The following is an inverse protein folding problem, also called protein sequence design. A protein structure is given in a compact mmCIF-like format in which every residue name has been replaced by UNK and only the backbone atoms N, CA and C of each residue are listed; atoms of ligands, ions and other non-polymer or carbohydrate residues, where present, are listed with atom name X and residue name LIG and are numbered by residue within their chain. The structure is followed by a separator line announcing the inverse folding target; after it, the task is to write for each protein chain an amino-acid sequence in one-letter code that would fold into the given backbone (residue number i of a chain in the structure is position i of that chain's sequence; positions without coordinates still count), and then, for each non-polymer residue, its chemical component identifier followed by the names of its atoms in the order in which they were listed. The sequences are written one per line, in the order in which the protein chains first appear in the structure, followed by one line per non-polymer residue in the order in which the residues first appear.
data_IF_157686249178
#
_entry.id   IF_157686249178
#
_cell.length_a   1.000
_cell.length_b   1.000
_cell.length_c   1.000
_cell.angle_alpha   90.00
_cell.angle_beta   90.00
_cell.angle_gamma   90.00
#
_symmetry.space_group_name_H-M   'P 1'
#
loop_
_entity.id
_entity.type
_entity.pdbx_description
1 polymer ?
#
# COMPACT_ATOMS: atom_id res chain seq x y z
N UNK A 1 1.82 -14.71 24.00
CA UNK A 1 1.15 -13.61 23.09
C UNK A 1 0.80 -14.44 21.97
N UNK A 2 1.16 -15.11 20.93
CA UNK A 2 0.71 -15.72 19.65
C UNK A 2 0.41 -17.57 19.85
N UNK A 3 0.80 -17.94 21.23
CA UNK A 3 0.04 -18.99 21.32
C UNK A 3 -1.54 -19.09 22.55
N UNK A 4 -1.59 -17.87 22.72
CA UNK A 4 -2.88 -17.84 23.25
C UNK A 4 -4.57 -17.83 22.10
N UNK A 5 -3.87 -17.68 20.90
CA UNK A 5 -4.72 -17.66 19.50
C UNK A 5 -4.35 -18.67 18.71
N UNK A 6 -3.34 -19.07 17.78
CA UNK A 6 -2.90 -19.90 16.98
C UNK A 6 -2.89 -20.91 17.64
N UNK A 7 -2.27 -21.20 18.35
CA UNK A 7 -1.95 -22.77 19.23
C UNK A 7 -3.36 -23.30 19.89
N UNK A 8 -4.41 -22.62 20.50
CA UNK A 8 -5.54 -22.72 20.92
C UNK A 8 -7.04 -23.32 20.38
N UNK A 9 -7.37 -24.75 20.70
CA UNK A 9 -8.51 -24.87 19.90
C UNK A 9 -9.28 -24.76 19.88
N UNK A 10 -9.93 -23.29 20.94
CA UNK A 10 -11.34 -22.75 21.12
C UNK A 10 -10.77 -21.82 19.68
N UNK A 11 -9.64 -21.08 19.38
CA UNK A 11 -9.73 -20.02 18.90
C UNK A 11 -8.84 -20.35 17.26
N UNK A 12 -8.66 -21.82 17.13
CA UNK A 12 -8.17 -22.15 15.57
C UNK A 12 -8.92 -21.82 14.52
N UNK A 13 -10.45 -21.64 14.57
CA UNK A 13 -11.43 -21.38 13.51
C UNK A 13 -11.00 -19.77 13.19
N UNK A 14 -10.58 -18.74 13.94
CA UNK A 14 -10.97 -17.24 14.24
C UNK A 14 -9.34 -17.33 13.64
N UNK A 15 -8.28 -17.92 13.94
CA UNK A 15 -7.07 -18.00 13.84
C UNK A 15 -6.77 -17.88 12.38
N UNK A 16 -7.08 -19.32 11.92
CA UNK A 16 -6.56 -19.58 10.23
C UNK A 16 -7.74 -19.47 9.41
N UNK A 17 -8.63 -19.61 9.38
CA UNK A 17 -10.08 -19.36 8.69
C UNK A 17 -10.20 -17.56 8.37
N UNK A 18 -9.80 -16.92 10.01
CA UNK A 18 -9.73 -15.49 9.80
C UNK A 18 -8.35 -14.78 8.86
N UNK A 19 -7.27 -15.62 9.22
CA UNK A 19 -6.41 -15.22 8.62
C UNK A 19 -6.67 -15.43 7.12
N UNK A 20 -6.88 -16.74 6.54
CA UNK A 20 -7.05 -17.03 4.78
C UNK A 20 -8.02 -16.10 4.50
N UNK A 21 -9.07 -15.84 5.13
CA UNK A 21 -10.13 -14.83 4.49
C UNK A 21 -9.66 -13.02 4.24
N UNK A 22 -9.03 -12.92 5.58
CA UNK A 22 -7.61 -11.80 5.24
C UNK A 22 -7.10 -11.47 4.26
N UNK A 23 -6.54 -13.03 3.68
CA UNK A 23 -5.24 -12.60 2.79
C UNK A 23 -5.88 -12.76 1.44
N UNK A 24 -7.49 -13.59 1.56
CA UNK A 24 -8.42 -13.71 0.12
C UNK A 24 -8.47 -12.23 -0.11
N UNK A 25 -8.71 -11.25 0.37
CA UNK A 25 -9.56 -9.97 0.33
C UNK A 25 -8.44 -9.11 0.03
N UNK A 26 -7.68 -9.16 1.05
CA UNK A 26 -6.00 -8.44 0.04
C UNK A 26 -6.09 -9.00 -1.27
N UNK A 27 -6.04 -10.21 -1.72
CA UNK A 27 -5.63 -10.79 -2.96
C UNK A 27 -6.63 -10.19 -4.10
N UNK A 28 -8.28 -10.28 -3.79
CA UNK A 28 -8.67 -9.80 -4.43
C UNK A 28 -8.48 -8.16 -4.52
N UNK A 29 -8.66 -7.38 -3.78
CA UNK A 29 -8.09 -6.01 -3.82
C UNK A 29 -7.07 -5.71 -4.76
N UNK A 30 -5.62 -6.41 -4.35
CA UNK A 30 -4.70 -6.59 -5.31
C UNK A 30 -4.89 -7.25 -6.77
N UNK A 31 -5.82 -8.18 -7.47
CA UNK A 31 -6.55 -8.01 -8.33
C UNK A 31 -7.40 -6.99 -8.77
N UNK A 32 -8.00 -6.40 -8.22
CA UNK A 32 -9.01 -5.17 -8.33
C UNK A 32 -8.07 -4.01 -8.64
N UNK A 33 -6.73 -3.45 -8.10
CA UNK A 33 -5.82 -2.61 -8.46
C UNK A 33 -5.19 -3.00 -10.13
N UNK A 34 -5.02 -4.70 -10.10
CA UNK A 34 -4.40 -4.15 -12.12
C UNK A 34 -5.77 -4.25 -12.67
N UNK A 35 -6.55 -4.87 -12.26
CA UNK A 35 -7.56 -4.19 -13.37
C UNK A 35 -7.89 -2.77 -13.49
N UNK A 36 -7.49 -1.74 -12.61
CA UNK A 36 -7.59 -0.29 -12.56
C UNK A 36 -6.39 0.00 -13.11
N UNK A 37 -5.27 -0.93 -13.38
CA UNK A 37 -4.02 -0.68 -13.96
C UNK A 37 -4.19 -0.79 -15.43
N UNK A 38 -4.87 -1.85 -15.99
CA UNK A 38 -5.02 -1.93 -17.32
C UNK A 38 -6.18 -0.87 -18.03
N UNK A 39 -7.43 -0.74 -17.00
CA UNK A 39 -7.94 0.26 -17.18
C UNK A 39 -7.59 1.66 -17.53
N UNK A 40 -6.92 2.36 -16.78
CA UNK A 40 -5.91 3.76 -17.00
C UNK A 40 -5.21 3.76 -18.31
N UNK A 41 -4.66 2.62 -18.76
CA UNK A 41 -4.35 2.53 -20.22
C UNK A 41 -5.26 2.65 -21.11
N UNK A 42 -6.34 2.17 -21.54
CA UNK A 42 -7.52 1.62 -21.88
C UNK A 42 -7.96 3.73 -22.23
N UNK A 43 -8.70 4.00 -20.76
CA UNK A 43 -8.73 5.38 -20.75
C UNK A 43 -8.14 6.64 -20.91
N UNK A 44 -6.96 6.40 -20.72
CA UNK A 44 -5.92 7.39 -21.33
C UNK A 44 -5.75 7.78 -22.86
N UNK A 45 -6.03 6.74 -23.10
CA UNK A 45 -5.83 6.27 -25.00
C UNK A 45 -6.92 6.84 -25.31
N UNK A 46 -8.59 6.67 -24.96
CA UNK A 46 -9.74 7.37 -25.84
C UNK A 46 -9.19 8.70 -25.15
N UNK A 47 -8.96 9.26 -23.64
CA UNK A 47 -8.34 10.82 -24.39
C UNK A 47 -7.68 11.25 -25.06
N UNK A 48 -6.71 10.72 -25.75
CA UNK A 48 -5.47 11.30 -26.79
C UNK A 48 -5.64 10.91 -28.03
N UNK A 49 -7.23 10.30 -28.23
CA UNK A 49 -7.80 10.33 -29.65
C UNK A 49 -9.42 10.18 -30.00
N UNK A 50 -9.92 11.68 -29.48
CA UNK A 50 -10.80 11.80 -29.28
C UNK A 50 -11.72 11.87 -30.78
N UNK A 51 -12.73 11.20 -31.74
CA UNK A 51 -13.31 11.80 -32.57
C UNK A 51 -13.79 13.15 -32.64
N UNK A 52 -13.28 14.26 -33.47
CA UNK A 52 -13.18 15.52 -33.32
C UNK A 52 -14.43 15.74 -34.49
N UNK A 53 -16.02 16.06 -33.90
CA UNK A 53 -16.74 16.17 -35.02
C UNK A 53 -16.67 17.48 -35.57
N UNK A 54 -16.31 18.38 -36.27
CA UNK A 54 -16.73 19.74 -36.70
C UNK A 54 -18.16 19.70 -36.83
N UNK A 55 -18.47 21.05 -36.32
CA UNK A 55 -19.73 21.70 -35.73
C UNK A 55 -20.75 22.22 -37.05
N UNK A 56 -19.81 22.01 -38.14
CA UNK A 56 -19.96 22.77 -39.76
C UNK A 56 -19.81 21.36 -40.48
N UNK A 57 -19.64 19.70 -40.34
CA UNK A 57 -19.64 18.93 -41.53
C UNK A 57 -21.06 18.38 -41.88
N UNK A 58 -22.23 19.03 -42.07
CA UNK A 58 -23.53 18.54 -42.33
C UNK A 58 -23.00 18.69 -44.06
N UNK A 59 -22.91 17.62 -44.19
CA UNK A 59 -23.28 17.00 -45.70
C UNK A 59 -22.59 15.86 -46.65
N UNK A 60 -23.53 14.74 -46.75
CA UNK A 60 -22.88 13.86 -48.21
C UNK A 60 -21.82 12.66 -47.62
N UNK A 61 -21.86 11.77 -46.69
CA UNK A 61 -21.00 10.43 -47.76
C UNK A 61 -22.01 9.19 -46.81
N UNK A 62 -23.18 8.99 -47.33
CA UNK A 62 -23.47 7.29 -46.90
C UNK A 62 -24.31 6.93 -48.13
N UNK A 63 -23.72 5.36 -48.81
CA UNK A 63 -23.92 4.28 -48.94
C UNK A 63 -22.87 3.43 -49.50
N UNK A 64 -22.01 3.62 -49.66
CA UNK A 64 -20.37 3.16 -50.05
C UNK A 64 -19.69 2.48 -49.25
N UNK A 65 -20.10 3.04 -48.01
CA UNK A 65 -19.34 2.76 -46.83
C UNK A 65 -19.68 1.68 -45.59
N UNK A 66 -20.71 0.70 -46.06
CA UNK A 66 -21.33 -0.39 -45.15
C UNK A 66 -20.20 -1.95 -45.46
N UNK A 67 -19.96 -2.03 -46.03
CA UNK A 67 -19.28 -3.65 -46.03
C UNK A 67 -17.69 -3.01 -45.82
N UNK A 68 -17.60 -2.11 -46.25
CA UNK A 68 -15.93 -1.77 -45.83
C UNK A 68 -15.77 -1.48 -44.38
N UNK A 69 -16.96 -0.89 -43.64
CA UNK A 69 -17.45 -0.86 -42.30
C UNK A 69 -17.48 -1.79 -41.64
N UNK A 70 -18.51 -2.62 -42.39
CA UNK A 70 -18.57 -4.25 -41.60
C UNK A 70 -16.97 -4.95 -41.64
N UNK A 71 -16.32 -5.09 -42.36
CA UNK A 71 -14.85 -6.13 -42.70
C UNK A 71 -13.88 -4.94 -41.51
N UNK A 72 -14.03 -3.82 -41.81
CA UNK A 72 -12.90 -3.36 -40.57
C UNK A 72 -13.44 -3.31 -39.46
N UNK A 73 -14.57 -3.71 -38.80
CA UNK A 73 -15.00 -3.52 -37.38
C UNK A 73 -15.02 -5.57 -37.05
N UNK A 74 -14.94 -6.41 -37.85
CA UNK A 74 -14.64 -7.64 -37.84
C UNK A 74 -13.11 -8.45 -37.53
N UNK A 75 -12.34 -6.88 -38.43
CA UNK A 75 -10.91 -7.39 -38.12
C UNK A 75 -10.39 -6.87 -37.13
N UNK A 76 -11.26 -5.62 -36.56
CA UNK A 76 -10.59 -4.94 -34.95
C UNK A 76 -11.12 -5.79 -33.98
N UNK A 77 -12.65 -6.49 -34.22
CA UNK A 77 -12.76 -7.36 -33.20
C UNK A 77 -11.88 -8.34 -32.97
N UNK A 78 -11.08 -9.24 -34.00
CA UNK A 78 -10.40 -10.37 -34.57
C UNK A 78 -9.07 -9.86 -33.48
N UNK A 79 -8.37 -8.70 -34.08
CA UNK A 79 -6.94 -8.86 -33.39
C UNK A 79 -7.36 -7.78 -32.11
N UNK A 80 -8.25 -6.95 -31.49
CA UNK A 80 -8.57 -7.03 -30.14
C UNK A 80 -8.62 -8.21 -28.93
N UNK A 81 -9.38 -9.10 -30.01
CA UNK A 81 -9.70 -10.58 -29.02
C UNK A 81 -8.11 -11.27 -29.21
N UNK A 82 -7.24 -11.26 -29.70
CA UNK A 82 -4.80 -11.66 -30.11
C UNK A 82 -4.83 -10.89 -28.85
N UNK A 83 -4.99 -9.92 -29.05
CA UNK A 83 -3.78 -8.87 -27.93
C UNK A 83 -4.26 -8.95 -26.15
N UNK A 84 -5.61 -9.58 -26.08
CA UNK A 84 -6.58 -9.87 -24.99
C UNK A 84 -5.82 -10.99 -24.74
N UNK A 85 -5.97 -12.40 -25.61
CA UNK A 85 -5.30 -13.61 -25.40
C UNK A 85 -4.03 -13.65 -25.21
N UNK A 86 -3.29 -12.87 -25.78
CA UNK A 86 -1.81 -12.66 -25.88
C UNK A 86 -1.15 -12.11 -24.21
N UNK A 87 -1.68 -11.37 -23.89
CA UNK A 87 -1.95 -10.19 -22.68
C UNK A 87 -2.18 -11.48 -21.65
N UNK A 88 -3.18 -12.50 -21.55
CA UNK A 88 -3.48 -13.59 -20.40
C UNK A 88 -2.05 -14.74 -20.42
N UNK A 89 -1.42 -14.54 -21.77
CA UNK A 89 -0.85 -15.89 -21.69
C UNK A 89 0.40 -15.35 -21.08
N UNK A 90 1.24 -14.40 -21.31
CA UNK A 90 2.42 -13.90 -20.63
C UNK A 90 2.72 -13.42 -19.51
N UNK A 91 0.85 -13.40 -18.41
CA UNK A 91 0.46 -12.88 -16.85
C UNK A 91 0.82 -13.96 -15.91
N UNK A 92 1.25 -13.53 -14.96
CA UNK A 92 1.11 -14.55 -13.49
C UNK A 92 -0.15 -15.07 -13.35
N UNK A 93 -0.40 -15.88 -12.58
CA UNK A 93 -1.44 -16.20 -11.61
C UNK A 93 -2.59 -15.43 -11.10
N UNK A 94 -1.60 -13.91 -10.37
CA UNK A 94 -2.15 -12.86 -9.74
C UNK A 94 -2.76 -11.93 -10.89
N UNK A 95 -1.94 -12.23 -11.69
CA UNK A 95 -2.44 -10.99 -13.27
C UNK A 95 -3.74 -11.91 -14.28
N UNK A 96 -3.52 -12.83 -14.11
CA UNK A 96 -4.42 -13.27 -15.05
C UNK A 96 -6.05 -13.32 -14.55
N UNK A 97 -6.12 -13.35 -13.14
CA UNK A 97 -7.67 -13.62 -12.57
C UNK A 97 -8.54 -11.58 -12.82
N UNK A 98 -7.20 -10.82 -12.74
CA UNK A 98 -7.40 -9.21 -12.76
C UNK A 98 -7.87 -9.22 -14.02
N UNK A 99 -6.74 -10.12 -15.29
CA UNK A 99 -7.11 -9.57 -16.83
C UNK A 99 -8.23 -10.31 -17.03
N UNK A 100 -8.75 -11.26 -16.75
CA UNK A 100 -9.79 -12.09 -17.15
C UNK A 100 -11.21 -11.49 -16.58
N UNK A 101 -11.36 -11.10 -15.45
CA UNK A 101 -12.13 -9.61 -15.07
C UNK A 101 -12.73 -8.62 -15.69
N UNK A 102 -11.26 -7.80 -16.14
CA UNK A 102 -11.19 -7.09 -16.89
C UNK A 102 -11.32 -6.81 -18.15
N UNK A 103 -11.43 -8.27 -18.95
CA UNK A 103 -11.46 -8.28 -20.14
C UNK A 103 -12.87 -8.59 -20.06
N UNK A 104 -13.91 -9.64 -19.29
CA UNK A 104 -15.31 -9.93 -19.40
C UNK A 104 -15.89 -8.36 -19.01
N UNK A 105 -15.17 -7.67 -18.11
CA UNK A 105 -16.25 -5.92 -18.39
C UNK A 105 -15.78 -5.44 -19.66
N UNK A 106 -15.07 -5.52 -20.48
CA UNK A 106 -14.84 -4.59 -21.66
C UNK A 106 -15.81 -5.58 -22.53
N UNK A 107 -15.77 -7.12 -22.61
CA UNK A 107 -16.94 -7.35 -23.33
C UNK A 107 -18.46 -7.29 -23.22
N UNK A 108 -18.56 -7.13 -21.81
CA UNK A 108 -20.16 -6.79 -21.58
C UNK A 108 -20.41 -5.01 -22.10
N UNK A 109 -19.26 -4.15 -22.31
CA UNK A 109 -19.38 -3.20 -22.72
C UNK A 109 -19.45 -2.57 -24.28
N UNK A 110 -18.56 -3.49 -24.94
CA UNK A 110 -17.81 -3.10 -26.08
C UNK A 110 -17.75 -4.33 -26.64
N UNK A 111 -18.27 -5.88 -27.08
CA UNK A 111 -18.91 -6.95 -27.44
C UNK A 111 -17.31 -7.17 -27.66
N UNK A 112 -16.18 -7.18 -27.20
CA UNK A 112 -15.05 -7.50 -27.70
C UNK A 112 -14.19 -7.64 -26.43
N UNK A 113 -12.98 -7.92 -26.54
CA UNK A 113 -12.03 -8.28 -25.02
C UNK A 113 -11.04 -7.49 -24.64
N UNK A 114 -11.27 -6.21 -25.38
CA UNK A 114 -10.32 -5.43 -25.55
C UNK A 114 -11.06 -4.26 -26.71
N UNK A 115 -10.26 -3.13 -26.23
CA UNK A 115 -10.73 -1.45 -26.65
C UNK A 115 -9.86 -2.21 -27.96
N UNK A 116 -8.77 -2.42 -28.36
CA UNK A 116 -7.92 -2.62 -29.27
C UNK A 116 -7.24 -0.70 -29.43
N UNK A 117 -6.77 -1.12 -30.71
CA UNK A 117 -6.26 0.18 -31.03
C UNK A 117 -7.06 0.76 -31.94
N UNK A 118 -8.48 1.79 -31.59
CA UNK A 118 -9.03 2.77 -33.10
C UNK A 118 -8.31 3.94 -33.27
N UNK A 119 -8.76 4.20 -34.50
CA UNK A 119 -8.06 5.29 -34.72
C UNK A 119 -8.51 6.87 -33.76
N UNK A 120 -9.90 6.51 -33.67
CA UNK A 120 -10.59 7.88 -33.09
C UNK A 120 -11.91 7.30 -31.95
N UNK A 121 -11.89 7.41 -30.83
CA UNK A 121 -12.79 7.45 -30.16
C UNK A 121 -14.07 8.22 -30.30
N UNK A 122 -14.74 7.38 -29.60
CA UNK A 122 -16.31 8.57 -29.50
C UNK A 122 -16.42 8.81 -28.05
N UNK A 123 -18.08 9.54 -27.91
CA UNK A 123 -17.68 9.99 -26.18
C UNK A 123 -18.73 8.81 -25.56
N UNK A 124 -19.23 7.72 -26.30
CA UNK A 124 -20.01 6.41 -26.04
C UNK A 124 -18.99 5.25 -25.57
N UNK A 125 -17.47 5.11 -25.92
CA UNK A 125 -16.59 4.53 -25.63
C UNK A 125 -15.91 5.78 -24.11
N UNK A 126 -16.42 6.45 -24.07
CA UNK A 126 -15.80 7.15 -22.82
C UNK A 126 -16.73 7.08 -21.71
N UNK A 127 -17.98 6.79 -22.31
CA UNK A 127 -19.09 6.61 -20.64
C UNK A 127 -18.82 5.26 -20.47
N UNK A 128 -18.99 4.54 -21.62
CA UNK A 128 -18.46 3.08 -21.28
C UNK A 128 -17.28 2.65 -20.49
N UNK A 129 -16.59 3.12 -20.53
CA UNK A 129 -15.01 3.41 -19.75
C UNK A 129 -15.43 3.42 -18.35
N UNK A 130 -16.42 4.34 -18.66
CA UNK A 130 -16.90 5.05 -16.58
C UNK A 130 -17.82 3.76 -16.28
N UNK A 131 -18.22 3.26 -16.70
CA UNK A 131 -18.73 2.39 -16.53
C UNK A 131 -18.22 1.15 -15.80
N UNK A 132 -16.97 0.33 -16.77
CA UNK A 132 -16.05 -0.01 -16.47
C UNK A 132 -15.32 -0.10 -15.11
N UNK A 133 -15.10 1.35 -15.00
CA UNK A 133 -14.43 2.16 -13.92
C UNK A 133 -15.54 1.41 -12.98
N UNK A 134 -16.51 2.12 -12.40
CA UNK A 134 -17.26 1.99 -11.20
C UNK A 134 -17.58 0.32 -11.35
N UNK A 135 -17.42 -0.03 -12.28
CA UNK A 135 -17.68 -2.16 -11.87
C UNK A 135 -16.45 -2.70 -11.32
N UNK A 136 -14.94 -1.75 -11.54
CA UNK A 136 -14.03 -2.31 -10.87
C UNK A 136 -13.80 -1.91 -9.27
N UNK A 137 -13.95 -0.66 -9.36
CA UNK A 137 -13.92 0.38 -7.74
C UNK A 137 -15.10 0.32 -6.76
N UNK A 138 -16.37 0.01 -7.21
CA UNK A 138 -17.63 -0.38 -6.34
C UNK A 138 -17.40 -1.82 -5.46
N UNK A 139 -16.74 -2.88 -6.08
CA UNK A 139 -16.42 -4.03 -5.62
C UNK A 139 -15.39 -3.94 -4.70
N UNK A 140 -14.14 -3.29 -5.41
CA UNK A 140 -12.79 -2.82 -4.30
C UNK A 140 -13.05 -2.30 -3.03
N UNK A 141 -14.13 -1.12 -3.13
CA UNK A 141 -14.92 -0.35 -2.00
C UNK A 141 -15.43 -1.36 -0.89
N UNK A 142 -16.39 -2.16 -1.25
CA UNK A 142 -16.94 -2.79 -0.56
C UNK A 142 -15.89 -4.39 -0.04
N UNK A 143 -14.95 -4.66 -0.92
CA UNK A 143 -14.14 -5.75 -0.03
C UNK A 143 -12.93 -5.01 0.78
N UNK A 144 -12.61 -3.56 0.62
CA UNK A 144 -11.81 -2.73 1.50
C UNK A 144 -12.00 -2.70 2.74
N UNK A 145 -13.62 -1.95 2.54
CA UNK A 145 -14.48 -1.92 3.79
C UNK A 145 -14.63 -3.15 4.82
N UNK A 146 -15.13 -4.34 4.28
CA UNK A 146 -15.36 -5.80 4.83
C UNK A 146 -13.98 -5.82 5.52
N UNK A 147 -12.73 -5.81 4.78
CA UNK A 147 -11.09 -6.11 4.95
C UNK A 147 -10.76 -5.40 6.46
N UNK A 148 -11.49 -4.10 6.09
CA UNK A 148 -11.00 -2.99 7.44
C UNK A 148 -11.57 -3.60 8.53
N UNK A 149 -13.11 -4.36 8.44
CA UNK A 149 -14.25 -4.07 9.34
C UNK A 149 -13.73 -5.75 10.51
N UNK A 150 -13.48 -6.70 9.08
CA UNK A 150 -13.05 -7.81 9.41
C UNK A 150 -11.29 -8.29 10.48
N UNK A 151 -10.63 -7.51 9.88
CA UNK A 151 -9.07 -7.25 10.42
C UNK A 151 -9.59 -6.66 12.06
N UNK A 152 -10.19 -5.38 12.42
CA UNK A 152 -10.89 -5.18 13.48
C UNK A 152 -11.11 -6.07 14.28
N UNK A 153 -12.34 -6.94 13.93
CA UNK A 153 -13.12 -8.55 14.43
C UNK A 153 -11.73 -9.16 14.87
N UNK A 154 -10.61 -9.61 13.81
CA UNK A 154 -10.11 -10.42 13.88
C UNK A 154 -8.75 -9.96 15.41
N UNK A 155 -8.48 -8.48 15.13
CA UNK A 155 -7.51 -8.16 16.38
C UNK A 155 -7.92 -8.14 17.75
N UNK A 156 -9.67 -8.03 17.79
CA UNK A 156 -10.57 -7.99 18.93
C UNK A 156 -9.85 -9.28 19.14
N UNK A 157 -10.78 -10.62 18.73
CA UNK A 157 -10.67 -11.84 18.76
C UNK A 157 -9.40 -12.53 19.64
N UNK A 158 -8.70 -11.63 18.60
CA UNK A 158 -6.53 -12.32 19.12
C UNK A 158 -6.59 -11.83 20.89
N UNK A 159 -6.97 -10.41 20.96
CA UNK A 159 -6.76 -9.68 22.42
C UNK A 159 -7.67 -10.55 23.28
N UNK A 160 -9.36 -11.16 23.25
CA UNK A 160 -9.89 -11.50 23.79
C UNK A 160 -9.11 -13.25 24.35
N UNK A 161 -8.59 -13.74 23.20
CA UNK A 161 -7.83 -15.36 23.29
C UNK A 161 -6.30 -14.57 24.81
N UNK A 162 -5.89 -13.65 24.49
CA UNK A 162 -4.68 -13.28 25.02
C UNK A 162 -5.01 -12.78 26.45
N UNK A 163 -5.83 -12.11 26.60
CA UNK A 163 -6.71 -11.43 28.39
C UNK A 163 -7.20 -12.91 28.98
N UNK A 164 -8.49 -13.66 28.34
CA UNK A 164 -8.35 -14.93 28.95
C UNK A 164 -7.52 -15.88 29.47
N UNK A 165 -6.12 -16.35 28.85
CA UNK A 165 -5.31 -16.94 28.52
C UNK A 165 -4.39 -16.60 29.69
N UNK A 166 -4.42 -14.83 29.37
CA UNK A 166 -3.59 -14.34 30.84
C UNK A 166 -3.71 -14.56 32.37
N UNK A 167 -5.73 -14.53 32.04
CA UNK A 167 -6.38 -14.45 33.45
C UNK A 167 -5.93 -15.38 34.30
N UNK A 168 -6.18 -16.60 33.38
CA UNK A 168 -6.06 -17.95 34.33
C UNK A 168 -4.77 -17.82 34.98
N UNK A 169 -3.70 -17.28 34.90
CA UNK A 169 -2.13 -17.47 35.46
C UNK A 169 -2.49 -16.22 36.35
N UNK A 170 -2.71 -15.02 35.93
CA UNK A 170 -2.78 -13.79 37.12
C UNK A 170 -3.50 -14.62 38.17
N UNK A 171 -4.70 -14.45 38.49
CA UNK A 171 -5.57 -15.16 39.25
C UNK A 171 -5.03 -16.33 40.48
N UNK A 172 -3.83 -16.64 40.11
CA UNK A 172 -2.88 -17.96 40.99
C UNK A 172 -1.58 -16.73 41.86
N UNK A 173 -1.90 -15.57 41.11
CA UNK A 173 -0.43 -14.56 41.63
C UNK A 173 -1.46 -13.70 42.96
N UNK A 174 -0.91 -14.00 44.12
CA UNK A 174 -1.05 -13.10 45.27
C UNK A 174 -0.73 -11.95 45.47
N UNK A 175 0.51 -11.92 44.52
CA UNK A 175 1.23 -10.28 44.30
C UNK A 175 0.97 -9.17 44.11
N UNK A 176 0.75 -8.06 44.10
CA UNK A 176 0.29 -6.85 43.29
C UNK A 176 1.71 -6.46 42.67
N UNK A 177 1.39 -7.01 40.81
CA UNK A 177 1.97 -6.84 39.96
C UNK A 177 1.49 -5.25 39.36
N UNK A 178 2.73 -4.53 39.97
CA UNK A 178 2.13 -3.28 38.87
C UNK A 178 2.51 -2.83 37.87
N UNK A 179 1.71 -2.07 37.38
CA UNK A 179 0.76 -2.02 35.84
C UNK A 179 0.16 -3.13 34.90
N UNK A 180 0.08 -4.37 36.09
CA UNK A 180 -0.43 -5.36 35.89
C UNK A 180 -2.13 -5.17 35.05
N UNK A 181 -3.09 -4.40 35.43
CA UNK A 181 -4.25 -4.12 34.50
C UNK A 181 -4.36 -3.39 33.30
N UNK A 182 -3.57 -2.66 33.30
CA UNK A 182 -2.49 -2.11 32.40
C UNK A 182 -2.40 -3.21 31.04
N UNK A 183 -1.28 -3.66 31.36
CA UNK A 183 -0.94 -4.97 30.54
C UNK A 183 -2.18 -6.08 29.99
N UNK A 184 -2.70 -6.27 30.90
CA UNK A 184 -3.71 -6.74 30.33
C UNK A 184 -5.20 -6.28 29.72
N UNK A 185 -5.42 -4.57 29.89
CA UNK A 185 -6.57 -3.91 29.65
C UNK A 185 -6.14 -3.79 27.43
N UNK A 186 -4.66 -2.66 27.91
CA UNK A 186 -4.10 -2.20 27.36
C UNK A 186 -3.32 -2.42 26.17
N UNK A 187 -2.28 -2.98 26.66
CA UNK A 187 -1.02 -3.86 26.02
C UNK A 187 -1.31 -5.02 25.50
N UNK A 188 -2.46 -6.40 25.72
CA UNK A 188 -2.88 -7.02 24.67
C UNK A 188 -3.91 -6.50 23.52
N UNK A 189 -4.47 -5.94 23.70
CA UNK A 189 -5.08 -4.87 22.72
C UNK A 189 -4.19 -4.55 21.36
N UNK A 190 -3.22 -3.62 21.99
CA UNK A 190 -2.53 -2.62 20.83
C UNK A 190 -1.14 -3.43 20.71
N UNK A 191 -1.02 -4.56 21.15
CA UNK A 191 -0.41 -5.97 20.44
C UNK A 191 -0.94 -6.76 19.39
N UNK A 192 -2.26 -7.00 19.55
CA UNK A 192 -3.30 -7.57 18.39
C UNK A 192 -3.07 -7.05 17.21
N UNK A 193 -3.65 -5.73 18.10
CA UNK A 193 -4.12 -4.52 16.63
C UNK A 193 -2.72 -4.13 15.77
N UNK A 194 -1.56 -3.73 16.58
CA UNK A 194 -0.11 -3.47 15.56
C UNK A 194 0.50 -4.91 15.08
N UNK A 195 0.13 -5.78 15.55
CA UNK A 195 0.79 -7.39 15.30
C UNK A 195 -0.08 -7.51 13.61
N UNK A 196 -1.46 -7.63 13.43
CA UNK A 196 -2.48 -7.75 12.07
C UNK A 196 -2.00 -6.87 11.21
N UNK A 197 -2.28 -5.08 11.87
CA UNK A 197 -1.80 -3.91 11.30
C UNK A 197 -0.65 -4.80 9.92
N UNK A 198 0.80 -4.64 10.69
CA UNK A 198 1.75 -4.52 10.22
C UNK A 198 1.76 -5.76 9.20
N UNK A 199 1.20 -7.04 9.72
CA UNK A 199 1.68 -8.38 9.08
C UNK A 199 -0.01 -7.98 7.64
N UNK A 200 -1.17 -7.51 7.87
CA UNK A 200 -1.47 -7.25 6.54
C UNK A 200 -1.07 -5.93 5.49
N UNK A 201 -0.29 -5.07 6.28
CA UNK A 201 0.32 -4.31 5.32
C UNK A 201 1.74 -4.87 4.60
N UNK A 202 2.54 -5.90 5.23
CA UNK A 202 3.96 -6.44 4.67
C UNK A 202 2.99 -7.28 3.45
N UNK A 203 1.71 -8.13 4.03
CA UNK A 203 1.49 -9.36 2.95
C UNK A 203 0.97 -8.22 1.46
N UNK A 204 0.12 -7.47 2.14
CA UNK A 204 -0.01 -6.51 1.15
C UNK A 204 0.98 -6.16 0.04
N UNK A 205 1.63 -5.89 0.74
CA UNK A 205 3.35 -5.22 -0.34
C UNK A 205 3.47 -6.41 -0.93
N UNK A 206 4.09 -7.70 -0.13
CA UNK A 206 4.30 -8.78 -1.23
C UNK A 206 3.43 -9.11 -1.78
N UNK A 207 2.09 -9.04 -2.19
CA UNK A 207 1.15 -9.32 -3.12
C UNK A 207 1.06 -8.44 -4.38
N UNK A 208 1.03 -6.59 -3.84
CA UNK A 208 1.08 -5.46 -4.71
C UNK A 208 2.73 -6.21 -5.51
N UNK A 209 4.05 -6.29 -4.95
CA UNK A 209 4.95 -6.63 -5.80
C UNK A 209 5.08 -7.77 -6.56
N UNK A 210 4.06 -8.96 -6.24
CA UNK A 210 4.37 -10.09 -6.99
C UNK A 210 3.30 -9.90 -8.34
N UNK A 211 2.28 -8.82 -8.09
CA UNK A 211 1.36 -8.44 -8.95
C UNK A 211 2.42 -7.62 -10.33
N UNK A 212 2.43 -6.42 -10.01
CA UNK A 212 3.26 -5.28 -10.70
C UNK A 212 4.77 -5.65 -11.08
N UNK A 213 5.32 -6.49 -9.83
CA UNK A 213 6.97 -6.37 -10.85
C UNK A 213 7.05 -6.72 -12.25
N UNK A 214 5.83 -7.87 -12.32
CA UNK A 214 6.14 -8.31 -14.05
C UNK A 214 5.43 -7.73 -14.87
N UNK A 215 4.78 -6.51 -14.85
CA UNK A 215 3.75 -5.63 -15.35
C UNK A 215 4.74 -4.66 -15.77
N UNK A 216 5.43 -3.80 -14.54
CA UNK A 216 5.92 -3.14 -14.50
C UNK A 216 7.25 -3.39 -15.44
N UNK A 217 8.03 -4.66 -15.53
CA UNK A 217 8.59 -5.13 -16.01
C UNK A 217 8.79 -5.09 -17.75
N UNK A 218 7.62 -5.83 -17.88
CA UNK A 218 7.41 -6.08 -19.26
C UNK A 218 6.75 -4.16 -19.97
N UNK A 219 6.43 -3.76 -19.68
CA UNK A 219 6.43 -1.93 -20.03
C UNK A 219 7.01 -1.29 -20.02
N UNK A 220 8.68 -1.40 -18.94
CA UNK A 220 9.85 -0.55 -18.82
C UNK A 220 10.67 -1.30 -20.07
N UNK A 221 10.70 -2.22 -20.50
CA UNK A 221 11.52 -2.90 -22.42
C UNK A 221 11.40 -1.79 -22.73
N UNK A 222 9.85 -0.99 -22.98
CA UNK A 222 9.08 -0.81 -24.23
C UNK A 222 10.14 1.05 -23.96
N UNK A 223 10.15 1.45 -23.05
CA UNK A 223 11.30 2.14 -22.43
C UNK A 223 12.46 2.71 -22.48
N UNK A 224 12.91 1.23 -22.16
CA UNK A 224 14.69 1.68 -22.02
C UNK A 224 15.23 1.38 -23.78
N UNK A 225 14.72 0.31 -24.65
CA UNK A 225 15.12 0.45 -25.90
C UNK A 225 15.19 2.29 -26.75
N UNK A 226 14.01 2.80 -26.36
CA UNK A 226 13.64 4.33 -27.07
C UNK A 226 14.78 5.15 -26.17
N UNK A 227 14.98 5.39 -24.93
CA UNK A 227 15.24 6.37 -24.09
C UNK A 227 16.64 6.08 -24.47
N UNK A 228 17.34 4.86 -24.53
CA UNK A 228 19.10 4.56 -24.86
C UNK A 228 19.21 4.50 -26.56
N UNK A 229 18.30 4.79 -27.30
CA UNK A 229 18.47 4.12 -28.93
C UNK A 229 19.84 5.08 -29.04
N UNK A 230 20.01 6.05 -29.13
CA UNK A 230 21.16 6.90 -29.67
C UNK A 230 22.40 6.95 -28.40
N UNK A 231 22.10 6.05 -27.97
CA UNK A 231 23.92 5.56 -26.83
C UNK A 231 24.86 4.93 -28.30
N UNK A 232 25.83 5.71 -28.38
CA UNK A 232 27.24 5.33 -28.64
C UNK A 232 27.64 4.10 -28.09
N UNK A 233 27.39 2.72 -29.19
CA UNK A 233 28.39 1.38 -28.94
C UNK A 233 29.31 1.55 -27.95
N UNK A 234 30.54 2.41 -28.44
CA UNK A 234 31.56 2.67 -27.66
C UNK A 234 31.71 3.51 -25.79
N UNK A 235 30.32 3.90 -25.71
CA UNK A 235 30.26 4.66 -24.42
C UNK A 235 29.97 3.07 -23.30
N UNK A 236 30.88 3.76 -21.97
CA UNK A 236 30.76 3.21 -20.57
C UNK A 236 29.37 2.19 -20.36
N UNK A 237 28.57 3.30 -20.93
CA UNK A 237 26.58 3.15 -20.17
C UNK A 237 25.84 2.41 -21.54
N UNK A 238 26.72 1.80 -22.50
CA UNK A 238 25.93 0.90 -23.36
C UNK A 238 25.31 0.13 -22.60
N UNK A 239 25.66 -0.92 -21.84
CA UNK A 239 24.55 -2.22 -20.94
C UNK A 239 23.79 -1.29 -20.71
N UNK A 240 23.40 -0.41 -20.32
CA UNK A 240 21.98 0.34 -20.07
C UNK A 240 20.64 -0.03 -21.14
N UNK A 241 21.39 0.06 -21.96
CA UNK A 241 20.50 0.02 -23.41
C UNK A 241 19.85 -1.09 -23.48
N UNK A 242 20.41 -2.23 -22.71
CA UNK A 242 19.38 -3.51 -22.88
C UNK A 242 18.84 -3.91 -21.90
N UNK A 243 18.96 -3.26 -20.96
CA UNK A 243 18.12 -3.63 -19.22
C UNK A 243 16.99 -3.76 -19.62
N UNK A 244 16.79 -4.46 -19.68
CA UNK A 244 15.44 -5.56 -18.96
C UNK A 244 14.87 -4.83 -17.75
N UNK A 245 13.72 -4.26 -16.94
CA UNK A 245 13.28 -3.60 -16.27
C UNK A 245 13.85 -2.54 -15.50
N UNK A 246 14.47 -1.48 -16.53
CA UNK A 246 15.02 -0.55 -15.72
C UNK A 246 14.38 0.12 -15.22
N UNK A 247 12.77 0.30 -14.93
CA UNK A 247 11.93 1.08 -14.16
C UNK A 247 11.64 0.46 -12.94
N UNK A 248 12.05 -1.04 -12.72
CA UNK A 248 11.84 -1.53 -11.54
C UNK A 248 13.16 -1.51 -10.55
N UNK A 249 14.30 -1.14 -11.62
CA UNK A 249 15.60 -1.09 -10.63
C UNK A 249 15.49 0.06 -10.39
N UNK A 250 14.85 1.25 -10.79
CA UNK A 250 14.51 2.48 -10.49
C UNK A 250 13.94 2.65 -9.45
N UNK A 251 12.67 2.03 -9.80
CA UNK A 251 11.78 2.26 -7.77
C UNK A 251 12.58 1.62 -7.08
N UNK A 252 13.45 0.57 -7.01
CA UNK A 252 14.00 -0.18 -6.02
C UNK A 252 15.48 0.66 -5.62
N UNK A 253 15.87 1.28 -6.26
CA UNK A 253 17.03 2.33 -6.14
C UNK A 253 16.73 3.46 -4.88
N UNK A 254 15.81 3.87 -5.31
CA UNK A 254 15.30 5.35 -5.24
C UNK A 254 14.22 5.07 -3.61
N UNK A 255 13.37 3.55 -3.64
CA UNK A 255 13.28 3.34 -2.28
C UNK A 255 13.98 3.10 -1.10
N UNK A 256 15.51 2.54 -1.81
CA UNK A 256 16.35 2.46 -0.88
C UNK A 256 16.91 3.51 -0.49
N UNK A 257 17.48 4.34 -1.53
CA UNK A 257 17.65 5.58 -1.19
C UNK A 257 17.19 6.30 0.04
N UNK A 258 15.35 6.52 -0.37
CA UNK A 258 14.59 7.47 0.08
C UNK A 258 15.05 6.80 2.06
N UNK A 259 14.61 5.13 1.88
CA UNK A 259 15.14 4.58 3.33
C UNK A 259 16.23 4.58 3.62
N UNK A 260 17.48 4.90 3.63
CA UNK A 260 18.03 4.89 4.02
C UNK A 260 18.71 6.77 4.29
N UNK A 261 18.35 7.62 3.83
CA UNK A 261 18.35 9.11 3.71
C UNK A 261 17.11 9.61 5.26
N UNK A 262 15.79 8.90 4.98
CA UNK A 262 14.81 8.95 5.85
C UNK A 262 15.43 7.98 7.45
N UNK A 263 16.06 6.84 7.69
CA UNK A 263 17.21 6.41 8.14
C UNK A 263 18.10 7.67 9.71
N UNK A 264 18.82 8.07 8.62
CA UNK A 264 19.74 9.26 8.66
C UNK A 264 19.09 10.42 9.31
N UNK A 265 18.14 10.84 8.50
CA UNK A 265 17.56 12.43 9.33
C UNK A 265 16.96 11.80 10.48
N UNK A 266 15.94 10.32 10.60
CA UNK A 266 15.10 9.97 11.94
C UNK A 266 15.93 9.55 12.95
N UNK A 267 17.38 9.42 13.19
CA UNK A 267 18.15 8.59 14.10
C UNK A 267 17.80 8.80 15.39
N UNK A 268 17.58 10.59 15.55
CA UNK A 268 17.46 11.12 17.43
C UNK A 268 16.26 10.97 17.70
N UNK A 269 14.73 10.42 16.57
CA UNK A 269 13.72 10.68 16.93
C UNK A 269 13.06 9.73 18.11
N UNK A 270 13.54 8.47 18.22
CA UNK A 270 13.46 7.06 19.17
C UNK A 270 13.90 7.69 20.89
N UNK A 271 15.04 8.17 21.00
CA UNK A 271 16.17 8.62 22.13
C UNK A 271 15.22 10.14 22.80
N UNK A 272 14.21 10.87 21.63
CA UNK A 272 13.91 11.99 22.19
C UNK A 272 12.60 11.61 22.59
N UNK A 273 11.75 10.62 22.14
CA UNK A 273 10.62 9.84 22.07
C UNK A 273 10.90 9.34 23.55
N UNK A 274 11.54 8.56 23.87
CA UNK A 274 12.38 7.66 25.71
C UNK A 274 12.30 8.80 26.39
N UNK A 275 13.04 9.58 26.07
CA UNK A 275 13.20 11.63 26.89
C UNK A 275 11.95 12.04 27.63
N UNK A 276 10.80 12.27 26.40
CA UNK A 276 9.80 12.38 26.42
C UNK A 276 8.40 11.41 27.33
N UNK A 277 8.83 10.34 27.11
CA UNK A 277 7.51 9.85 27.39
C UNK A 277 8.58 9.09 29.14
N UNK A 278 9.83 9.67 29.08
CA UNK A 278 10.41 9.79 30.69
C UNK A 278 9.65 10.41 31.54
N UNK A 279 9.91 11.76 30.82
CA UNK A 279 9.31 13.46 31.83
C UNK A 279 7.63 13.44 31.79
N UNK A 280 7.51 12.45 31.30
CA UNK A 280 5.75 12.36 31.23
C UNK A 280 5.37 11.30 32.14
N UNK A 281 5.77 10.23 32.45
CA UNK A 281 5.96 9.90 33.46
C UNK A 281 5.79 9.98 35.03
N UNK A 282 7.19 11.07 34.75
CA UNK A 282 7.43 11.44 36.15
C UNK A 282 6.55 12.56 36.46
N UNK A 283 5.85 13.35 35.27
CA UNK A 283 4.76 14.30 35.66
C UNK A 283 3.58 13.84 36.43
N UNK A 284 3.39 12.50 35.44
CA UNK A 284 1.89 11.53 35.78
C UNK A 284 2.18 11.22 37.30
N UNK A 285 3.12 10.52 37.55
CA UNK A 285 3.55 10.26 38.81
C UNK A 285 3.19 11.06 39.89
N UNK A 286 3.59 12.36 40.11
CA UNK A 286 3.01 13.58 40.66
C UNK A 286 1.85 13.72 41.22
N UNK A 287 1.04 13.55 39.68
CA UNK A 287 -0.30 13.98 39.33
C UNK A 287 -0.97 12.74 40.94
N UNK A 288 -0.40 11.31 40.29
CA UNK A 288 -1.23 10.46 40.91
C UNK A 288 -0.85 10.39 42.85
N UNK A 289 0.11 10.76 43.11
CA UNK A 289 0.31 11.01 44.30
C UNK A 289 -0.37 12.46 45.35
N UNK A 290 -0.73 13.60 44.08
CA UNK A 290 -1.18 14.61 44.09
C UNK A 290 -3.36 13.72 44.69
N UNK A 291 -3.65 12.76 44.04
CA UNK A 291 -4.42 11.99 44.10
C UNK A 291 -5.26 11.33 45.43
N UNK A 292 -3.87 11.06 46.16
CA UNK A 292 -3.91 10.64 47.53
C UNK A 292 -3.61 11.45 48.59
N UNK A 293 -2.55 12.64 48.44
CA UNK A 293 -3.16 14.22 49.07
C UNK A 293 -2.85 15.28 47.90
N UNK A 294 -3.82 16.19 47.82
CA UNK A 294 -3.74 17.14 47.10
C UNK A 294 -2.90 18.26 47.89
N UNK A 295 -2.80 18.45 48.78
CA UNK A 295 -2.18 19.27 49.97
C UNK A 295 -0.33 19.67 50.08
N UNK A 296 -0.55 18.05 50.23
CA UNK A 296 1.04 17.43 50.40
C UNK A 296 1.72 17.73 48.59
N UNK A 297 0.83 17.17 47.82
CA UNK A 297 1.56 16.57 46.63
C UNK A 297 1.43 17.94 44.78
N UNK A 298 0.21 18.26 44.93
CA UNK A 298 -0.04 19.63 43.97
C UNK A 298 0.47 20.56 44.06
N UNK A 299 2.09 20.90 44.90
CA UNK A 299 2.95 21.75 44.78
C UNK A 299 3.00 22.40 43.21
N UNK A 300 2.98 23.79 43.30
CA UNK A 300 2.63 24.70 42.58
C UNK A 300 4.62 24.71 41.70
N UNK A 301 5.06 24.68 42.58
CA UNK A 301 6.61 25.12 42.06
C UNK A 301 6.94 23.32 41.31
N UNK A 302 6.58 22.38 42.15
CA UNK A 302 6.95 20.59 41.45
C UNK A 302 6.66 20.56 40.10
N UNK A 303 4.81 21.43 40.21
CA UNK A 303 4.34 21.25 39.08
C UNK A 303 5.03 21.82 37.97
N UNK A 304 5.54 23.51 37.81
CA UNK A 304 6.13 24.01 37.19
C UNK A 304 7.13 23.30 36.34
N UNK A 305 7.99 22.83 37.66
CA UNK A 305 9.69 22.57 37.75
C UNK A 305 9.56 21.56 36.05
N UNK A 306 8.36 19.84 36.60
CA UNK A 306 8.41 19.29 35.68
C UNK A 306 7.24 19.44 34.44
N UNK A 307 6.76 20.35 34.06
CA UNK A 307 6.09 20.76 32.86
C UNK A 307 7.44 21.60 32.28
N UNK A 308 7.50 22.19 32.94
CA UNK A 308 9.34 23.06 32.00
C UNK A 308 10.18 21.88 31.34
N UNK A 309 10.24 20.57 32.04
CA UNK A 309 11.06 19.73 31.64
C UNK A 309 10.20 19.50 30.46
N UNK A 310 9.10 19.06 30.80
CA UNK A 310 8.19 18.33 29.50
C UNK A 310 8.40 19.74 28.29
N UNK A 311 8.52 21.02 28.37
CA UNK A 311 8.24 21.62 26.99
C UNK A 311 9.25 21.96 26.85
N UNK A 312 10.86 21.75 27.22
CA UNK A 312 12.41 21.43 26.83
C UNK A 312 12.49 19.92 25.58
N UNK A 313 12.02 18.97 26.18
CA UNK A 313 11.76 17.90 26.03
C UNK A 313 10.74 17.80 24.16
N UNK A 314 10.08 18.24 24.84
CA UNK A 314 8.48 18.58 23.98
C UNK A 314 9.22 19.19 22.65
N UNK A 315 10.09 20.51 23.08
CA UNK A 315 10.94 21.45 21.81
C UNK A 315 11.63 21.10 21.06
N UNK A 316 12.55 19.70 21.28
CA UNK A 316 13.57 19.45 20.44
C UNK A 316 12.61 18.16 19.68
N UNK A 317 12.19 17.74 20.39
CA UNK A 317 11.11 16.63 19.58
C UNK A 317 10.84 16.87 18.66
N UNK A 318 10.09 18.31 18.57
CA UNK A 318 8.84 18.76 17.18
C UNK A 318 9.75 19.46 16.62
N UNK A 319 10.92 20.09 16.23
CA UNK A 319 12.04 20.60 15.97
C UNK A 319 12.31 19.33 15.02
N UNK A 320 12.78 17.93 15.76
CA UNK A 320 12.62 16.70 14.83
C UNK A 320 11.81 16.10 14.35
N UNK A 321 10.80 16.31 14.64
CA UNK A 321 9.97 15.65 13.05
C UNK A 321 9.46 16.66 12.18
N UNK A 322 9.71 17.91 12.44
CA UNK A 322 9.60 19.37 11.56
C UNK A 322 10.20 18.91 10.25
N UNK A 323 12.08 18.79 10.21
CA UNK A 323 12.62 18.58 9.67
C UNK A 323 12.49 17.01 8.84
N UNK A 324 11.93 16.10 9.60
CA UNK A 324 11.89 14.80 9.55
C UNK A 324 10.69 14.87 8.39
N UNK A 325 9.86 15.23 8.75
CA UNK A 325 8.58 15.58 8.00
C UNK A 325 8.25 16.72 6.79
N UNK A 326 9.16 17.44 6.61
CA UNK A 326 9.80 18.48 5.36
C UNK A 326 10.88 17.81 4.80
N UNK A 327 11.31 16.65 4.76
CA UNK A 327 12.35 15.24 4.07
C UNK A 327 11.46 14.16 3.18
N UNK A 328 10.17 13.71 4.70
CA UNK A 328 9.65 12.89 3.90
C UNK A 328 8.46 13.72 2.89
N UNK A 329 7.93 14.43 3.23
CA UNK A 329 6.55 15.11 2.18
C UNK A 329 7.49 15.50 0.82
N UNK A 330 8.75 16.17 0.79
CA UNK A 330 9.28 16.22 -0.58
C UNK A 330 10.15 15.01 -1.42
N UNK A 331 10.13 14.13 -0.65
CA UNK A 331 10.52 12.84 -0.91
C UNK A 331 9.35 12.34 -1.82
N UNK A 332 8.61 12.20 -1.32
CA UNK A 332 7.08 12.26 -1.44
C UNK A 332 6.25 12.23 -2.79
N UNK A 333 6.73 13.59 -2.57
CA UNK A 333 6.69 14.80 -3.92
C UNK A 333 7.19 14.55 -5.14
N UNK A 334 8.74 14.38 -4.88
CA UNK A 334 9.65 14.38 -6.09
C UNK A 334 9.19 13.46 -6.94
N UNK A 335 9.32 12.27 -5.88
CA UNK A 335 9.12 10.56 -6.69
C UNK A 335 8.22 10.56 -7.75
N UNK A 336 6.76 11.18 -7.88
CA UNK A 336 5.95 11.40 -8.57
C UNK A 336 6.29 11.45 -9.91
N UNK A 337 7.13 12.75 -10.28
CA UNK A 337 7.77 13.15 -11.27
C UNK A 337 8.88 11.82 -12.31
N UNK A 338 9.44 10.89 -11.67
CA UNK A 338 10.36 10.48 -11.54
C UNK A 338 10.12 9.23 -12.83
N UNK A 339 9.04 9.19 -12.82
CA UNK A 339 8.39 8.30 -13.96
C UNK A 339 8.43 8.63 -15.38
N UNK A 340 7.59 10.13 -15.41
CA UNK A 340 7.50 11.30 -16.19
C UNK A 340 8.73 11.51 -16.88
N UNK A 341 9.79 11.52 -16.13
CA UNK A 341 10.93 12.39 -16.80
C UNK A 341 11.59 11.20 -17.51
N UNK A 342 11.60 10.12 -16.76
CA UNK A 342 12.12 8.51 -17.71
C UNK A 342 11.57 8.60 -18.68
N UNK A 343 10.10 8.59 -18.67
CA UNK A 343 9.51 8.24 -20.19
C UNK A 343 9.38 9.22 -21.51
N UNK A 344 9.62 10.49 -20.75
CA UNK A 344 9.20 11.58 -21.95
C UNK A 344 9.90 11.52 -23.04
N UNK A 345 11.13 11.20 -23.42
CA UNK A 345 11.83 10.90 -24.39
C UNK A 345 10.86 9.89 -25.51
N UNK A 346 10.34 8.90 -25.03
CA UNK A 346 9.58 7.72 -25.50
C UNK A 346 8.12 7.93 -26.29
N UNK A 347 7.55 8.77 -25.15
CA UNK A 347 6.02 9.76 -25.63
C UNK A 347 6.34 10.35 -26.61
N UNK A 348 7.24 11.60 -26.32
CA UNK A 348 7.80 12.72 -27.95
C UNK A 348 8.03 12.20 -28.95
N UNK A 349 8.61 10.70 -29.25
CA UNK A 349 9.15 9.85 -30.37
C UNK A 349 8.04 9.40 -30.80
N UNK A 350 6.91 9.17 -29.69
CA UNK A 350 5.90 8.53 -29.90
C UNK A 350 5.66 6.90 -30.61
N UNK A 351 6.78 6.66 -29.84
CA UNK A 351 7.03 4.81 -29.35
C UNK A 351 5.98 4.61 -28.51
N UNK A 352 5.94 5.30 -27.28
CA UNK A 352 4.70 5.27 -26.71
C UNK A 352 3.52 6.35 -26.44
N UNK A 353 2.04 5.60 -26.35
CA UNK A 353 1.53 6.52 -25.73
C UNK A 353 0.85 7.00 -24.57
N UNK A 354 0.13 7.77 -24.39
CA UNK A 354 -0.24 8.71 -23.14
C UNK A 354 -0.96 7.40 -21.98
N UNK A 355 -2.01 6.53 -22.42
CA UNK A 355 -2.30 5.57 -21.78
C UNK A 355 -0.93 4.58 -21.51
N UNK A 356 -0.05 4.05 -22.24
CA UNK A 356 0.86 3.07 -21.39
C UNK A 356 2.12 3.87 -20.45
N UNK A 357 1.91 5.44 -20.63
CA UNK A 357 2.77 6.08 -19.52
C UNK A 357 1.95 6.22 -18.05
N UNK A 358 0.55 6.17 -18.41
CA UNK A 358 -0.55 6.26 -17.30
C UNK A 358 -0.14 4.79 -16.42
N UNK A 359 -0.40 3.95 -17.20
CA UNK A 359 -0.31 2.63 -16.69
C UNK A 359 1.01 2.15 -16.16
N UNK A 360 2.43 2.79 -16.74
CA UNK A 360 3.33 2.48 -16.10
C UNK A 360 3.59 3.62 -15.10
N UNK A 361 2.88 4.73 -14.84
CA UNK A 361 3.08 5.64 -14.02
C UNK A 361 2.33 4.82 -12.51
N UNK A 362 1.52 4.13 -12.67
CA UNK A 362 0.31 3.90 -11.47
C UNK A 362 1.65 2.44 -11.13
N UNK A 363 1.78 1.71 -12.14
CA UNK A 363 2.81 0.52 -12.04
C UNK A 363 4.05 0.43 -11.13
N UNK A 364 4.67 1.73 -11.18
CA UNK A 364 5.84 2.42 -10.81
C UNK A 364 5.27 2.73 -9.02
N UNK A 365 4.39 3.58 -9.26
CA UNK A 365 4.11 3.59 -7.49
C UNK A 365 3.55 2.55 -6.75
N UNK A 366 3.13 1.47 -7.59
CA UNK A 366 2.64 0.24 -6.67
C UNK A 366 4.24 -0.20 -6.00
N UNK A 367 4.85 -0.30 -7.03
CA UNK A 367 6.12 -1.16 -6.71
C UNK A 367 7.02 -1.03 -5.63
N UNK A 368 7.40 1.05 -6.37
CA UNK A 368 8.07 2.03 -5.17
C UNK A 368 7.53 2.22 -3.77
N UNK A 369 6.03 2.31 -3.65
CA UNK A 369 5.66 2.26 -2.44
C UNK A 369 5.56 1.13 -1.53
N UNK A 370 5.26 -0.29 -2.11
CA UNK A 370 5.50 -1.23 -1.60
C UNK A 370 6.71 -2.07 -1.23
N UNK A 371 8.07 -1.49 -1.85
CA UNK A 371 9.53 -1.15 -1.36
C UNK A 371 9.47 -0.59 0.01
N UNK A 372 8.88 0.36 0.11
CA UNK A 372 8.79 1.56 0.72
C UNK A 372 8.22 1.44 2.63
N UNK A 373 7.42 -0.21 2.39
CA UNK A 373 6.05 -0.49 3.28
C UNK A 373 7.01 -0.47 4.76
N UNK A 374 8.08 -1.20 5.49
CA UNK A 374 8.43 -0.85 6.24
C UNK A 374 9.34 0.57 7.08
N UNK A 375 9.55 1.40 6.31
CA UNK A 375 10.19 2.71 6.33
C UNK A 375 8.50 3.84 7.26
N UNK A 376 7.38 3.15 6.16
CA UNK A 376 6.37 4.08 6.36
C UNK A 376 5.27 3.32 7.50
N UNK A 377 5.86 2.48 8.01
CA UNK A 377 5.75 1.43 9.28
C UNK A 377 6.20 2.03 10.33
N UNK A 378 7.85 2.17 10.54
CA UNK A 378 9.14 2.12 11.15
C UNK A 378 8.53 2.39 12.56
N UNK A 379 7.75 3.84 13.11
CA UNK A 379 6.84 4.13 14.18
C UNK A 379 5.97 2.82 14.61
N UNK A 380 5.46 2.48 13.67
CA UNK A 380 4.24 1.37 14.21
C UNK A 380 5.39 0.15 14.79
N UNK A 381 6.00 -0.02 14.25
CA UNK A 381 7.11 -1.41 14.36
C UNK A 381 8.01 -0.86 15.67
N UNK A 382 8.59 0.11 16.21
CA UNK A 382 9.15 0.88 17.50
C UNK A 382 8.15 0.42 18.38
N UNK A 383 6.83 1.03 18.38
CA UNK A 383 5.82 0.62 19.51
C UNK A 383 5.32 -1.14 19.45
N UNK A 384 5.37 -2.05 18.86
CA UNK A 384 5.01 -3.17 18.30
C UNK A 384 6.38 -3.66 19.35
N UNK A 385 7.71 -3.02 19.15
CA UNK A 385 8.63 -3.80 20.39
C UNK A 385 8.53 -3.10 21.92
N UNK A 386 7.96 -2.06 22.45
CA UNK A 386 7.93 -1.89 23.55
C UNK A 386 7.16 -2.42 24.23
N UNK A 387 5.61 -2.93 22.77
CA UNK A 387 4.72 -3.28 23.88
C UNK A 387 4.99 -4.69 24.24
N UNK A 388 5.48 -5.36 23.11
CA UNK A 388 6.01 -6.88 23.15
C UNK A 388 7.40 -7.07 24.60
N UNK A 389 7.67 -6.19 25.21
CA UNK A 389 9.14 -6.24 26.05
C UNK A 389 7.83 -6.00 27.34
N UNK A 390 6.85 -5.35 27.20
CA UNK A 390 6.25 -5.10 28.35
C UNK A 390 5.50 -6.21 28.66
N UNK A 391 4.70 -7.18 27.55
CA UNK A 391 4.22 -7.96 27.63
C UNK A 391 5.06 -9.32 27.98
N UNK A 392 6.01 -9.43 27.74
CA UNK A 392 7.23 -10.37 27.82
C UNK A 392 7.37 -10.48 30.01
N UNK A 393 7.60 -9.38 29.96
CA UNK A 393 8.07 -8.70 31.49
C UNK A 393 6.77 -9.41 32.06
N UNK A 394 5.57 -9.16 31.52
CA UNK A 394 4.39 -9.73 32.62
C UNK A 394 3.90 -10.95 32.34
N UNK A 395 4.20 -11.77 31.14
CA UNK A 395 3.91 -13.21 31.34
C UNK A 395 5.21 -13.62 31.84
N UNK A 396 6.23 -13.22 32.47
CA UNK A 396 7.66 -13.82 32.92
C UNK A 396 6.57 -13.61 34.48
N UNK A 397 6.50 -12.33 34.94
CA UNK A 397 5.85 -12.19 36.22
C UNK A 397 4.28 -13.47 37.03
N UNK A 398 3.66 -13.23 35.74
CA UNK A 398 2.18 -14.32 36.50
C UNK A 398 2.68 -15.84 35.58
N UNK A 399 4.40 -15.86 35.52
CA UNK A 399 4.80 -17.26 35.00
C UNK A 399 4.09 -17.92 33.81
N UNK A 400 3.53 -17.34 33.14
CA UNK A 400 2.80 -17.76 31.88
C UNK A 400 3.52 -18.78 30.96
N UNK A 401 3.11 -20.20 31.27
CA UNK A 401 3.65 -21.16 30.46
C UNK A 401 4.92 -21.55 30.70
N UNK A 402 5.51 -21.40 31.81
CA UNK A 402 7.04 -22.20 32.28
C UNK A 402 6.63 -23.35 31.94
N UNK A 403 7.80 -23.83 31.15
CA UNK A 403 7.62 -25.06 30.77
C UNK A 403 8.80 -25.26 31.76
N UNK A 404 8.11 -26.29 32.62
CA UNK A 404 8.74 -26.85 33.89
C UNK A 404 9.73 -28.07 33.02
#
# INVERSE_FOLDING_TARGET
MFASFFVSKKWAIWAYAGLFLLLLFLYLQTSLNVAINEWYKDFYNVLQSPQITNLNDNNNTQLSSSENSFKEKEEYIKNANEIAKENIEKANFLNKSSLYYYQFLISSFFETRSIGVKTHYSIQDFYALIGVFLCIAIPYVIIATINIYFASVYAFKWREAMTFSYLRFWKQKDDNIEGSSQRMQEDTYNFSKIVERLGLSFIRALMTLVAFIPILWVLSSQVSQALFRNLDPDSAFYFIKNIDGLLVYVALLISIGGLVISWFVGIKLPGLEYNNQKAEAAFRKELVYAEDDRKKYANKETIVELFTGLKFNYKRLFLHYGYFNIWLILFEQMIVIVPFLVMAPSLFAGIIGLGIVMQINNAFDQVRSSFSVFITNWTTITELRSIYKRLKEFQANIEYRKVK
#
